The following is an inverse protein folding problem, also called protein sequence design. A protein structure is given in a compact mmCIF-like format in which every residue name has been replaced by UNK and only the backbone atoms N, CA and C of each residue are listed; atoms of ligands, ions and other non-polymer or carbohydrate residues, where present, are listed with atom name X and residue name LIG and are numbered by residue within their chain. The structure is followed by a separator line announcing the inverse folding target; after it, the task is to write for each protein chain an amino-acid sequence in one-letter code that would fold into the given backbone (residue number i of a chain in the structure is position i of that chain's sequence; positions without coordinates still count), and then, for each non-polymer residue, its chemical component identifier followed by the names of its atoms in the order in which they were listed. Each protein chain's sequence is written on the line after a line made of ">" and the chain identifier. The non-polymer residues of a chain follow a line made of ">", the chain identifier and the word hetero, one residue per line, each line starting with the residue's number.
data_IF_204494114761
#
_entry.id   IF_204494114761
#
_cell.length_a   1.000
_cell.length_b   1.000
_cell.length_c   1.000
_cell.angle_alpha   90.00
_cell.angle_beta   90.00
_cell.angle_gamma   90.00
#
_symmetry.space_group_name_H-M   'P 1'
#
loop_
_entity.id
_entity.type
_entity.pdbx_description
1 polymer ?
#
# COMPACT_ATOMS: atom_id res chain seq x y z
N UNK A 1 -4.82 2.20 16.93
CA UNK A 1 -4.54 2.16 18.32
C UNK A 1 -3.29 1.21 18.48
N UNK A 2 -1.97 1.79 18.27
CA UNK A 2 -0.65 0.66 18.17
C UNK A 2 -0.19 0.86 19.41
N UNK A 3 -0.60 0.50 21.06
CA UNK A 3 -0.11 0.24 22.34
C UNK A 3 0.57 -0.56 22.42
N UNK A 4 0.08 -1.84 21.81
CA UNK A 4 0.69 -2.89 22.36
C UNK A 4 1.70 -2.99 20.96
N UNK A 5 2.11 -2.51 20.51
CA UNK A 5 3.48 -2.23 19.62
C UNK A 5 4.38 -1.63 20.24
N UNK A 6 4.18 -0.08 20.92
CA UNK A 6 4.82 0.60 21.44
C UNK A 6 5.37 -0.07 22.67
N UNK A 7 4.78 -0.87 23.43
CA UNK A 7 5.07 -1.73 24.61
C UNK A 7 6.24 -2.58 24.06
N UNK A 8 5.85 -3.17 22.93
CA UNK A 8 6.95 -4.20 22.47
C UNK A 8 8.10 -3.57 21.77
N UNK A 9 7.90 -2.73 21.31
CA UNK A 9 9.19 -1.43 20.81
C UNK A 9 10.12 -1.15 22.14
N UNK A 10 9.62 -0.94 22.91
CA UNK A 10 10.08 -0.63 24.44
C UNK A 10 10.62 -1.77 25.01
N UNK A 11 10.09 -2.77 24.97
CA UNK A 11 10.80 -3.95 25.94
C UNK A 11 12.68 -4.50 25.25
N UNK A 12 12.20 -4.65 23.86
CA UNK A 12 13.52 -4.67 22.78
C UNK A 12 14.54 -3.34 22.43
N UNK A 13 14.31 -2.42 22.88
CA UNK A 13 14.96 -1.21 23.35
C UNK A 13 15.21 -0.75 21.74
N UNK A 14 13.78 -0.78 21.03
CA UNK A 14 13.63 0.16 19.43
C UNK A 14 12.52 1.32 19.14
N UNK A 15 12.73 1.68 18.55
CA UNK A 15 11.44 3.37 18.15
C UNK A 15 10.93 2.42 17.34
N UNK A 16 9.23 2.52 17.52
CA UNK A 16 8.36 2.87 17.10
C UNK A 16 7.49 4.06 16.81
N UNK A 17 7.24 4.33 15.21
CA UNK A 17 6.33 5.32 14.34
C UNK A 17 5.23 4.56 14.26
N UNK A 18 4.17 5.48 14.45
CA UNK A 18 3.17 4.73 13.81
C UNK A 18 2.15 6.35 13.09
N UNK A 19 2.22 6.34 11.48
CA UNK A 19 2.21 7.21 10.74
C UNK A 19 0.48 7.47 10.31
N UNK A 20 0.28 8.48 10.55
CA UNK A 20 -1.42 8.70 10.45
C UNK A 20 -1.60 9.69 9.35
N UNK A 21 -2.12 8.44 8.22
CA UNK A 21 -2.16 9.27 6.65
C UNK A 21 -3.37 9.89 6.78
N UNK A 22 -3.20 10.67 5.64
CA UNK A 22 -4.69 11.47 5.27
C UNK A 22 -4.35 11.78 3.84
N UNK A 23 -5.46 12.00 3.04
CA UNK A 23 -5.37 12.23 1.37
C UNK A 23 -4.74 14.08 1.45
N UNK A 24 -3.92 13.75 0.36
CA UNK A 24 -2.62 15.28 0.23
C UNK A 24 -2.56 15.24 -1.15
N UNK A 25 -3.44 16.20 -2.40
CA UNK A 25 -2.79 16.23 -3.44
C UNK A 25 -1.44 16.92 -3.78
N UNK A 26 -0.86 17.78 -2.90
CA UNK A 26 0.41 18.07 -2.35
C UNK A 26 1.69 16.78 -2.42
N UNK A 27 1.53 16.13 -1.62
CA UNK A 27 2.24 14.74 -1.41
C UNK A 27 2.46 14.06 -2.13
N UNK A 28 0.96 13.91 -3.30
CA UNK A 28 1.18 12.92 -4.43
C UNK A 28 1.73 13.20 -5.71
N UNK A 29 1.42 15.07 -5.93
CA UNK A 29 2.28 15.35 -6.79
C UNK A 29 3.95 15.27 -6.20
N UNK A 30 4.45 15.12 -5.31
CA UNK A 30 5.75 15.24 -5.04
C UNK A 30 6.24 13.61 -5.26
N UNK A 31 5.59 12.44 -5.12
CA UNK A 31 5.59 11.11 -5.19
C UNK A 31 5.62 10.95 -6.73
N UNK A 32 4.52 12.02 -7.49
CA UNK A 32 4.80 11.51 -9.24
C UNK A 32 6.20 11.65 -9.58
N UNK A 33 6.65 12.79 -9.03
CA UNK A 33 8.23 13.76 -9.69
C UNK A 33 9.33 11.94 -9.24
N UNK A 34 9.32 11.82 -8.05
CA UNK A 34 10.01 10.48 -7.88
C UNK A 34 9.71 9.25 -8.78
N UNK A 35 8.10 9.08 -9.08
CA UNK A 35 7.73 7.58 -9.70
C UNK A 35 8.39 8.69 -11.20
N UNK A 36 8.68 9.32 -11.98
CA UNK A 36 8.83 10.23 -13.20
C UNK A 36 10.53 9.52 -13.16
N UNK A 37 11.00 9.92 -12.33
CA UNK A 37 12.90 9.94 -12.01
C UNK A 37 13.04 8.41 -11.44
N UNK A 38 11.96 7.49 -11.77
CA UNK A 38 12.29 5.78 -11.74
C UNK A 38 12.80 5.40 -10.03
N UNK A 39 13.09 6.70 -9.17
CA UNK A 39 13.22 6.03 -7.44
C UNK A 39 12.45 5.57 -6.90
N UNK A 40 10.90 5.48 -7.43
CA UNK A 40 9.90 4.91 -6.64
C UNK A 40 9.51 4.15 -7.67
N UNK A 41 9.45 2.70 -7.95
CA UNK A 41 8.58 1.83 -9.26
C UNK A 41 7.69 1.19 -8.46
N UNK A 42 6.24 1.23 -9.05
CA UNK A 42 5.10 0.44 -8.90
C UNK A 42 5.58 -0.54 -9.28
N UNK A 43 5.58 -1.64 -8.10
CA UNK A 43 5.02 -2.99 -8.29
C UNK A 43 3.59 -3.41 -8.54
N UNK A 44 3.23 -3.62 -9.64
CA UNK A 44 1.77 -4.18 -9.96
C UNK A 44 1.58 -5.94 -9.67
N UNK A 45 1.06 -6.31 -9.35
CA UNK A 45 0.80 -7.72 -8.59
C UNK A 45 -0.12 -8.57 -9.73
N UNK A 46 -1.33 -7.83 -10.19
CA UNK A 46 -1.83 -8.05 -11.04
C UNK A 46 -2.84 -7.06 -11.36
N UNK A 47 -3.26 -7.12 -13.28
CA UNK A 47 -4.63 -5.95 -13.48
C UNK A 47 -5.84 -7.14 -13.90
N UNK A 48 -6.80 -6.42 -13.77
CA UNK A 48 -8.28 -7.49 -13.60
C UNK A 48 -9.15 -6.34 -14.49
N UNK A 49 -10.23 -7.42 -15.41
CA UNK A 49 -11.21 -6.41 -15.66
C UNK A 49 -12.16 -6.08 -15.29
N UNK A 50 -12.96 -5.07 -14.67
CA UNK A 50 -13.80 -4.10 -14.06
C UNK A 50 -14.67 -5.72 -13.39
N UNK A 51 -15.66 -6.20 -14.21
CA UNK A 51 -16.71 -7.14 -14.12
C UNK A 51 -15.81 -8.40 -13.22
N UNK A 52 -14.39 -8.26 -13.08
CA UNK A 52 -13.92 -9.58 -12.30
C UNK A 52 -13.38 -8.61 -10.59
N UNK A 53 -13.95 -7.74 -10.50
CA UNK A 53 -13.41 -6.81 -9.62
C UNK A 53 -13.76 -8.21 -7.89
N UNK A 54 -15.46 -8.80 -8.12
CA UNK A 54 -15.42 -9.25 -7.02
C UNK A 54 -14.30 -10.69 -6.49
N UNK A 55 -14.42 -10.98 -7.51
CA UNK A 55 -13.34 -11.84 -7.52
C UNK A 55 -11.53 -11.92 -7.02
N UNK A 56 -11.21 -10.58 -7.75
CA UNK A 56 -9.85 -10.22 -7.54
C UNK A 56 -9.93 -9.67 -5.38
N UNK A 57 -10.87 -9.07 -5.48
CA UNK A 57 -11.16 -8.91 -3.70
C UNK A 57 -11.29 -10.15 -2.88
N UNK A 58 -11.95 -11.04 -3.15
CA UNK A 58 -11.25 -12.51 -2.75
C UNK A 58 -9.85 -12.86 -2.56
N UNK A 59 -9.70 -13.17 -3.83
CA UNK A 59 -7.78 -13.38 -3.97
C UNK A 59 -6.76 -12.98 -3.16
N UNK A 60 -7.28 -10.94 -2.64
CA UNK A 60 -6.77 -10.66 -2.03
C UNK A 60 -6.50 -10.82 -0.82
N UNK A 61 -7.54 -11.11 0.13
CA UNK A 61 -8.05 -11.35 1.50
C UNK A 61 -7.85 -13.03 1.47
N UNK A 62 -7.40 -14.19 0.65
CA UNK A 62 -6.51 -15.20 0.62
C UNK A 62 -4.43 -15.05 0.35
N UNK A 63 -4.26 -13.95 0.62
CA UNK A 63 -3.00 -13.24 0.39
C UNK A 63 -2.21 -13.96 -1.08
N UNK A 64 -3.22 -13.72 -1.85
CA UNK A 64 -2.76 -14.29 -3.23
C UNK A 64 -2.05 -13.45 -4.38
N UNK A 65 -2.09 -11.92 -4.02
CA UNK A 65 -1.49 -10.94 -4.77
C UNK A 65 -0.29 -10.56 -4.28
N UNK A 66 1.05 -10.42 -4.64
CA UNK A 66 1.90 -9.74 -4.11
C UNK A 66 2.25 -8.18 -5.14
N UNK A 67 1.84 -7.11 -4.46
CA UNK A 67 1.92 -5.97 -4.89
C UNK A 67 0.72 -5.31 -5.22
N UNK A 68 0.11 -4.59 -5.99
CA UNK A 68 -0.63 -3.98 -5.95
C UNK A 68 -1.95 -4.89 -7.17
N UNK A 69 -3.64 -4.91 -6.44
CA UNK A 69 -4.03 -5.27 -7.68
C UNK A 69 -4.78 -4.13 -8.50
N UNK A 70 -4.64 -3.88 -9.36
CA UNK A 70 -5.13 -2.96 -10.78
C UNK A 70 -6.95 -2.85 -11.02
N UNK A 71 -7.57 -2.53 -11.10
CA UNK A 71 -8.95 -2.48 -12.47
C UNK A 71 -8.55 -1.59 -13.23
N UNK A 72 -8.98 -2.39 -14.23
CA UNK A 72 -8.92 -1.93 -16.01
C UNK A 72 -10.15 -1.44 -16.24
N UNK A 73 -10.16 -0.36 -16.89
CA UNK A 73 -11.84 -0.21 -17.58
C UNK A 73 -11.78 -0.49 -18.82
N UNK A 74 -10.94 -0.91 -19.80
CA UNK A 74 -11.06 -1.66 -20.69
C UNK A 74 -12.10 -2.74 -20.96
#
# INVERSE_FOLDING_TARGET
>A
MSGKIRRQAKKLGVTYEFLFMRASGDQLRQITTLIDQGVVRPVVGKVVGFDQTPQALQSLSQGGIRGKAVIGSS
#
